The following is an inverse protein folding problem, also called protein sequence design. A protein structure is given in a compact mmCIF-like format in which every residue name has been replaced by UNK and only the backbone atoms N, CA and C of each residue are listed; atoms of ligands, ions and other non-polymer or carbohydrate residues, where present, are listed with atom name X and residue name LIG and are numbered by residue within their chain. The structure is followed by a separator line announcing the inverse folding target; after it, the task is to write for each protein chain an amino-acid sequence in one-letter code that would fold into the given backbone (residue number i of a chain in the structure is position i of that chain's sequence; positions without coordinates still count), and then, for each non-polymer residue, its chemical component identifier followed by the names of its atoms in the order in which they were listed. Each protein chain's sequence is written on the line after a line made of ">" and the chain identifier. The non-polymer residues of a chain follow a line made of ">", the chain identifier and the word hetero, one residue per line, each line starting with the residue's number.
data_IF_239128517179
#
_entry.id   IF_239128517179
#
_cell.length_a   1.000
_cell.length_b   1.000
_cell.length_c   1.000
_cell.angle_alpha   90.00
_cell.angle_beta   90.00
_cell.angle_gamma   90.00
#
_symmetry.space_group_name_H-M   'P 1'
#
loop_
_entity.id
_entity.type
_entity.pdbx_description
1 polymer ?
#
# COMPACT_ATOMS: atom_id res chain seq x y z
N UNK A 1 15.70 -6.85 -7.48
CA UNK A 1 16.44 -6.19 -6.41
C UNK A 1 15.08 -5.38 -5.59
N UNK A 2 14.79 -4.76 -6.29
CA UNK A 2 13.05 -3.72 -5.78
C UNK A 2 12.06 -4.63 -4.57
N UNK A 3 11.30 -5.93 -5.38
CA UNK A 3 10.64 -6.83 -4.82
C UNK A 3 11.48 -7.48 -4.02
N UNK A 4 12.67 -7.45 -3.61
CA UNK A 4 13.07 -8.32 -2.70
C UNK A 4 13.12 -7.51 -1.49
N UNK A 5 13.64 -6.37 -1.46
CA UNK A 5 13.92 -5.38 -0.72
C UNK A 5 12.26 -4.17 -0.48
N UNK A 6 11.37 -4.74 -0.43
CA UNK A 6 10.11 -3.98 -0.59
C UNK A 6 9.78 -4.25 1.72
N UNK A 7 9.57 -5.33 1.50
CA UNK A 7 8.86 -5.94 3.13
C UNK A 7 10.79 -5.15 3.82
N UNK A 8 12.01 -5.85 3.32
CA UNK A 8 13.36 -5.73 4.37
C UNK A 8 13.52 -3.92 4.62
N UNK A 9 13.98 -3.37 3.40
CA UNK A 9 14.46 -2.29 3.14
C UNK A 9 13.26 -1.24 2.32
N UNK A 10 12.86 -0.48 2.40
CA UNK A 10 12.00 0.03 1.60
C UNK A 10 12.65 0.94 1.02
N UNK A 11 13.44 2.15 1.46
CA UNK A 11 14.58 2.90 1.44
C UNK A 11 15.31 2.72 0.08
N UNK A 12 15.89 1.71 0.13
CA UNK A 12 17.08 1.16 -0.93
C UNK A 12 16.58 0.59 -1.94
N UNK A 13 15.15 -0.11 -1.76
CA UNK A 13 14.05 -0.86 -2.45
C UNK A 13 13.94 0.97 -3.47
N UNK A 14 13.25 1.82 -3.10
CA UNK A 14 13.00 3.25 -3.62
C UNK A 14 14.06 3.94 -4.19
N UNK A 15 15.25 3.60 -4.01
CA UNK A 15 16.52 4.02 -4.26
C UNK A 15 16.50 3.19 -5.83
N UNK A 16 16.88 1.81 -5.76
CA UNK A 16 16.92 1.29 -7.18
C UNK A 16 15.75 1.66 -7.84
N UNK A 17 14.60 1.60 -7.49
CA UNK A 17 13.10 1.89 -8.57
C UNK A 17 13.24 3.79 -8.77
N UNK A 18 13.89 4.19 -7.99
CA UNK A 18 13.83 5.70 -8.39
C UNK A 18 15.07 5.42 -9.68
N UNK A 19 16.80 5.10 -9.58
CA UNK A 19 17.14 5.28 -10.18
C UNK A 19 16.21 4.02 -11.91
N UNK A 20 15.68 3.38 -11.74
CA UNK A 20 15.53 2.92 -13.11
C UNK A 20 13.86 3.58 -13.65
N UNK A 21 13.36 4.37 -13.29
CA UNK A 21 12.77 5.38 -13.39
C UNK A 21 13.09 6.53 -14.43
N UNK A 22 14.37 6.58 -13.95
CA UNK A 22 15.05 7.91 -14.52
C UNK A 22 15.52 7.60 -16.13
N UNK A 23 16.32 6.10 -16.31
CA UNK A 23 16.47 5.92 -17.45
C UNK A 23 15.11 5.13 -18.12
N UNK A 24 14.11 4.97 -17.52
CA UNK A 24 12.75 4.31 -18.48
C UNK A 24 11.86 4.54 -17.86
N UNK A 25 11.27 5.97 -18.09
CA UNK A 25 10.71 6.99 -17.68
C UNK A 25 8.97 7.03 -18.57
N UNK A 26 9.12 6.38 -19.29
CA UNK A 26 7.72 6.25 -20.16
C UNK A 26 7.34 4.84 -19.91
N UNK A 27 8.32 3.96 -19.25
CA UNK A 27 7.43 2.86 -19.02
C UNK A 27 6.93 2.42 -17.73
N UNK A 28 5.50 2.54 -17.60
CA UNK A 28 4.26 2.39 -16.95
C UNK A 28 4.54 1.91 -15.79
N UNK A 29 5.26 0.22 -15.67
CA UNK A 29 5.41 -0.47 -14.65
C UNK A 29 6.35 -0.56 -13.74
N UNK A 30 7.56 0.74 -14.57
CA UNK A 30 8.66 1.07 -14.01
C UNK A 30 7.92 2.45 -13.65
N UNK A 31 7.08 3.33 -13.61
CA UNK A 31 6.90 4.40 -12.81
C UNK A 31 6.15 3.70 -11.45
N UNK A 32 5.30 2.89 -11.89
CA UNK A 32 4.39 2.27 -10.69
C UNK A 32 5.40 1.68 -9.86
N UNK A 33 6.11 0.73 -10.31
CA UNK A 33 7.46 0.00 -9.19
C UNK A 33 7.79 1.10 -8.45
N UNK A 34 8.48 2.52 -8.93
CA UNK A 34 8.82 3.47 -8.15
C UNK A 34 8.21 4.30 -7.36
N UNK A 35 6.33 4.33 -7.61
CA UNK A 35 5.63 4.63 -6.70
C UNK A 35 5.30 4.10 -5.65
N UNK A 36 5.25 2.76 -5.49
CA UNK A 36 4.66 1.54 -4.41
C UNK A 36 6.15 1.79 -3.55
N UNK A 37 7.20 1.38 -4.00
CA UNK A 37 8.39 1.83 -2.94
C UNK A 37 8.88 2.86 -2.50
N UNK A 38 8.11 4.19 -3.19
CA UNK A 38 8.24 5.47 -2.53
C UNK A 38 7.41 5.87 -1.22
N UNK A 39 5.95 5.31 -1.81
CA UNK A 39 4.71 5.32 -0.83
C UNK A 39 5.66 4.10 0.41
N UNK A 40 6.32 3.21 0.61
CA UNK A 40 6.28 2.32 1.06
C UNK A 40 7.77 2.67 2.21
N UNK A 41 8.33 3.66 1.68
CA UNK A 41 9.61 4.40 2.25
C UNK A 41 9.31 5.97 2.21
N UNK A 42 7.78 6.34 2.34
CA UNK A 42 7.28 8.00 3.53
C UNK A 42 7.42 8.62 2.18
N UNK A 43 8.18 8.65 1.03
CA UNK A 43 8.13 9.73 -0.06
C UNK A 43 7.04 9.72 -0.45
N UNK A 44 5.94 10.59 0.28
CA UNK A 44 4.63 10.40 -0.20
C UNK A 44 4.56 11.69 -1.66
N UNK A 45 5.31 12.37 -1.28
CA UNK A 45 5.05 13.32 -2.67
C UNK A 45 5.48 12.88 -4.04
N UNK A 46 6.80 12.14 -3.55
CA UNK A 46 7.48 11.20 -5.36
C UNK A 46 6.46 10.08 -5.74
N UNK A 47 5.86 9.97 -4.75
CA UNK A 47 4.95 8.10 -5.19
C UNK A 47 3.56 8.66 -5.54
N UNK A 48 3.36 10.30 -5.39
CA UNK A 48 1.82 10.53 -5.43
C UNK A 48 2.21 10.97 -7.37
N UNK A 49 3.55 11.28 -7.35
CA UNK A 49 3.77 11.73 -8.77
C UNK A 49 4.18 11.03 -9.68
N UNK A 50 4.85 9.73 -9.54
CA UNK A 50 4.88 8.25 -10.00
C UNK A 50 3.36 7.49 -10.70
N UNK A 51 2.80 7.68 -9.02
CA UNK A 51 1.13 6.67 -9.37
C UNK A 51 0.71 7.85 -10.49
N UNK A 52 0.59 9.11 -10.53
CA UNK A 52 -0.22 9.42 -11.07
C UNK A 52 0.56 9.34 -12.87
N UNK A 53 1.69 9.05 -12.68
CA UNK A 53 2.40 9.08 -14.30
C UNK A 53 2.16 7.48 -14.35
N UNK A 54 1.85 6.52 -13.84
CA UNK A 54 2.25 5.51 -14.22
C UNK A 54 0.32 5.45 -14.79
N UNK A 55 -0.53 6.00 -14.30
CA UNK A 55 -1.75 5.85 -14.45
C UNK A 55 -1.65 6.80 -15.59
N UNK A 56 -0.94 7.70 -15.92
CA UNK A 56 -1.23 8.14 -17.51
C UNK A 56 -0.78 7.32 -18.65
N UNK A 57 -0.28 6.35 -18.45
CA UNK A 57 0.66 5.79 -18.78
C UNK A 57 0.34 4.45 -18.98
N UNK A 58 -0.49 4.09 -18.33
CA UNK A 58 -1.14 2.81 -18.97
C UNK A 58 -2.97 3.01 -19.28
N UNK A 59 -3.30 4.54 -18.77
CA UNK A 59 -4.69 4.22 -19.15
C UNK A 59 -5.75 3.41 -17.89
N UNK A 60 -4.95 2.94 -17.18
CA UNK A 60 -5.47 1.99 -15.84
C UNK A 60 -5.90 2.72 -14.90
N UNK A 61 -7.01 2.80 -13.95
CA UNK A 61 -6.90 3.61 -12.83
C UNK A 61 -6.85 2.50 -11.79
N UNK A 62 -5.07 2.35 -11.69
CA UNK A 62 -4.83 1.18 -10.44
C UNK A 62 -4.29 2.55 -9.31
N UNK A 63 -4.14 1.89 -8.39
CA UNK A 63 -3.61 2.22 -7.08
C UNK A 63 -4.17 3.62 -6.42
N UNK A 64 -5.49 3.93 -6.70
CA UNK A 64 -6.15 5.11 -5.86
C UNK A 64 -6.12 5.24 -4.63
N UNK A 65 -5.86 3.85 -3.64
CA UNK A 65 -5.86 3.78 -2.59
C UNK A 65 -4.56 4.42 -2.41
N UNK A 66 -3.63 4.50 -2.74
CA UNK A 66 -2.10 4.96 -2.77
C UNK A 66 -2.12 6.88 -2.77
N UNK A 67 -2.54 6.85 -3.70
CA UNK A 67 -3.00 8.42 -4.29
C UNK A 67 -3.58 8.82 -2.64
N UNK A 68 -4.83 8.46 -2.75
CA UNK A 68 -5.83 9.52 -1.68
C UNK A 68 -4.78 9.06 -0.30
N UNK A 69 -3.92 7.74 0.12
CA UNK A 69 -3.19 8.20 1.35
C UNK A 69 -1.80 9.17 1.17
N UNK A 70 -1.45 8.99 0.06
CA UNK A 70 -0.47 9.94 -0.29
C UNK A 70 -1.09 11.39 0.23
N UNK A 71 -1.86 11.80 -0.30
CA UNK A 71 -2.49 13.34 -0.01
C UNK A 71 -2.72 13.53 1.35
N UNK A 72 -3.60 12.30 1.73
CA UNK A 72 -3.87 12.40 3.34
C UNK A 72 -2.33 12.39 4.72
N UNK A 73 -1.28 11.96 4.06
CA UNK A 73 -0.03 11.81 4.99
C UNK A 73 0.82 12.98 4.68
N UNK A 74 0.38 13.34 3.36
CA UNK A 74 0.49 15.40 3.21
C UNK A 74 0.01 16.40 3.81
N UNK A 75 -1.36 16.07 4.69
CA UNK A 75 -2.04 16.76 5.03
C UNK A 75 -2.84 17.68 4.50
N UNK A 76 -3.30 16.63 3.01
CA UNK A 76 -4.13 17.63 2.20
C UNK A 76 -5.56 16.75 2.25
N UNK A 77 -6.03 16.88 3.11
CA UNK A 77 -7.66 15.70 3.30
C UNK A 77 -8.73 16.40 1.86
N UNK A 78 -8.69 17.60 1.89
CA UNK A 78 -9.43 17.62 0.53
C UNK A 78 -9.34 17.17 -0.67
N UNK A 79 -8.11 17.38 -1.19
CA UNK A 79 -7.55 16.43 -2.15
C UNK A 79 -7.81 14.79 -2.25
N UNK A 80 -7.28 14.56 -0.62
CA UNK A 80 -7.52 12.86 -0.25
C UNK A 80 -8.36 12.60 -0.76
N UNK A 81 -10.15 13.12 0.09
CA UNK A 81 -11.11 13.24 -0.52
C UNK A 81 -11.86 12.91 -1.86
N UNK A 82 -11.35 14.05 -2.54
CA UNK A 82 -11.41 14.19 -4.05
C UNK A 82 -10.84 13.26 -4.61
N UNK A 83 -9.65 12.63 -4.66
CA UNK A 83 -9.17 11.41 -5.14
C UNK A 83 -9.67 10.05 -4.99
N UNK A 84 -10.58 10.12 -3.92
CA UNK A 84 -11.08 8.78 -3.68
C UNK A 84 -12.38 9.14 -4.53
N UNK A 85 -13.30 10.28 -4.65
CA UNK A 85 -14.67 10.23 -4.81
C UNK A 85 -14.03 10.58 -6.35
N UNK A 86 -13.00 10.56 -7.18
CA UNK A 86 -12.57 10.26 -8.42
C UNK A 86 -12.38 8.72 -8.79
N UNK A 87 -12.31 7.98 -7.70
CA UNK A 87 -12.30 6.43 -8.06
C UNK A 87 -13.76 5.81 -9.56
N UNK A 88 -13.64 5.33 -10.34
CA UNK A 88 -14.05 4.37 -10.83
C UNK A 88 -14.73 3.15 -10.41
N UNK A 89 -15.48 3.22 -9.68
CA UNK A 89 -16.09 1.36 -8.82
C UNK A 89 -16.03 0.41 -10.02
N UNK A 90 -16.41 0.76 -11.27
CA UNK A 90 -16.04 -0.09 -12.56
C UNK A 90 -14.41 -0.70 -12.44
N UNK A 91 -13.58 -0.18 -12.49
CA UNK A 91 -12.22 -0.15 -12.86
C UNK A 91 -11.36 -0.76 -11.53
N UNK A 92 -12.13 -0.78 -10.14
CA UNK A 92 -11.61 -1.54 -9.50
C UNK A 92 -11.89 -2.85 -8.92
N UNK A 93 -10.89 -3.60 -8.71
CA UNK A 93 -10.92 -5.29 -8.49
C UNK A 93 -11.55 -5.04 -6.87
N UNK A 94 -11.74 -6.24 -6.79
CA UNK A 94 -12.17 -6.59 -5.02
C UNK A 94 -11.78 -6.16 -3.71
N UNK A 95 -9.90 -6.00 -4.51
CA UNK A 95 -8.81 -6.07 -3.61
C UNK A 95 -8.93 -4.47 -3.20
N UNK A 96 -8.77 -3.83 -4.87
CA UNK A 96 -8.91 -2.42 -4.94
C UNK A 96 -10.08 -1.45 -3.83
N UNK A 97 -10.95 -2.10 -3.91
CA UNK A 97 -12.21 -1.59 -3.33
C UNK A 97 -11.99 -1.70 -1.67
N UNK A 98 -11.70 -2.75 -1.24
CA UNK A 98 -11.25 -2.65 -0.12
C UNK A 98 -10.37 -2.36 0.65
N UNK A 99 -8.80 -2.01 0.00
CA UNK A 99 -8.03 -1.08 0.67
C UNK A 99 -8.66 0.40 0.20
N UNK A 100 -9.35 1.03 -1.10
CA UNK A 100 -9.41 2.22 -0.78
C UNK A 100 -10.73 2.46 0.51
N UNK A 101 -11.29 1.87 0.47
CA UNK A 101 -12.28 1.66 2.02
C UNK A 101 -11.42 1.56 3.22
N UNK A 102 -10.71 1.38 3.34
CA UNK A 102 -9.86 1.00 4.21
C UNK A 102 -9.45 2.76 4.69
N UNK A 103 -8.12 2.95 3.70
CA UNK A 103 -7.85 4.57 3.11
C UNK A 103 -9.11 5.41 3.72
N UNK A 104 -10.32 5.24 2.77
CA UNK A 104 -11.14 6.51 2.83
C UNK A 104 -11.88 6.02 4.52
N UNK A 105 -11.80 5.22 4.97
CA UNK A 105 -11.97 5.50 6.60
C UNK A 105 -10.82 6.02 7.44
N UNK A 106 -9.87 5.79 7.59
CA UNK A 106 -8.66 6.33 8.01
C UNK A 106 -9.11 8.21 7.76
N UNK A 107 -8.97 8.48 6.47
CA UNK A 107 -9.11 9.67 5.95
C UNK A 107 -10.78 10.37 6.70
N UNK A 108 -11.85 10.08 7.40
CA UNK A 108 -12.90 10.47 7.57
C UNK A 108 -12.22 10.48 8.96
N UNK A 109 -12.01 9.72 9.63
CA UNK A 109 -11.33 10.62 11.10
C UNK A 109 -10.46 11.22 11.29
N UNK A 110 -9.41 11.01 10.21
CA UNK A 110 -8.78 12.58 10.25
C UNK A 110 -9.33 13.77 10.11
N UNK A 111 -10.62 13.82 9.43
CA UNK A 111 -11.92 14.80 9.38
C UNK A 111 -12.74 15.01 10.58
N UNK A 112 -12.53 14.37 11.93
CA UNK A 112 -13.13 14.21 12.75
C UNK A 112 -14.75 13.12 12.41
N UNK A 113 -14.83 12.43 11.11
CA UNK A 113 -15.95 11.89 11.12
C UNK A 113 -15.71 10.28 11.14
N UNK A 114 -15.78 10.03 12.82
CA UNK A 114 -15.18 8.78 12.65
C UNK A 114 -16.25 7.96 12.68
N UNK A 115 -17.58 8.11 12.81
CA UNK A 115 -18.73 7.19 12.86
C UNK A 115 -18.91 6.94 10.99
N UNK A 116 -18.74 7.97 9.79
CA UNK A 116 -18.71 7.94 8.55
C UNK A 116 -17.70 7.22 7.94
N UNK A 117 -16.50 6.74 9.06
CA UNK A 117 -15.28 6.06 8.70
C UNK A 117 -15.64 4.69 9.03
N UNK A 118 -16.57 4.16 10.05
CA UNK A 118 -17.28 3.31 10.66
C UNK A 118 -18.44 2.38 9.61
N UNK A 119 -18.87 2.94 9.16
CA UNK A 119 -20.14 3.04 7.88
C UNK A 119 -19.64 2.36 6.86
N UNK A 120 -18.12 3.21 6.41
CA UNK A 120 -17.84 2.61 5.26
C UNK A 120 -17.18 1.01 5.06
N UNK A 121 -16.26 1.16 6.44
CA UNK A 121 -15.78 -0.42 6.85
C UNK A 121 -16.38 -1.11 6.91
N UNK A 122 -17.87 -1.25 7.34
CA UNK A 122 -18.56 -2.08 7.81
C UNK A 122 -19.73 -2.50 6.17
N UNK A 123 -19.73 -1.49 5.28
CA UNK A 123 -20.33 -1.62 4.19
C UNK A 123 -19.42 -2.88 3.34
N UNK A 124 -17.56 -2.25 3.41
CA UNK A 124 -16.69 -3.45 2.79
C UNK A 124 -16.86 -4.56 3.27
N UNK A 125 -16.70 -4.45 4.88
CA UNK A 125 -17.25 -5.94 4.88
C UNK A 125 -18.70 -6.68 4.38
N UNK A 126 -19.19 -5.93 4.57
CA UNK A 126 -20.94 -6.61 3.55
C UNK A 126 -20.48 -6.90 2.89
N UNK A 127 -19.60 -5.92 1.76
CA UNK A 127 -19.62 -6.49 0.51
C UNK A 127 -18.55 -8.49 0.39
N UNK A 128 -18.20 -8.77 1.73
CA UNK A 128 -17.75 -10.02 1.57
C UNK A 128 -16.42 -10.16 0.94
N UNK A 129 -15.43 -10.01 0.59
CA UNK A 129 -13.93 -10.27 0.25
C UNK A 129 -13.95 -11.27 0.22
N UNK A 130 -13.26 -12.14 -1.11
CA UNK A 130 -12.87 -13.33 -0.92
C UNK A 130 -11.64 -13.73 -0.48
N UNK A 131 -10.95 -12.41 -0.51
CA UNK A 131 -9.24 -12.25 0.25
C UNK A 131 -9.67 -12.82 1.90
N UNK A 132 -9.24 -13.85 2.41
CA UNK A 132 -9.51 -13.62 3.77
C UNK A 132 -8.41 -12.67 4.48
N UNK A 133 -7.53 -12.20 4.22
CA UNK A 133 -6.45 -11.51 4.52
C UNK A 133 -6.71 -9.99 4.72
N UNK A 134 -7.56 -9.34 3.35
CA UNK A 134 -8.12 -8.02 3.24
C UNK A 134 -9.23 -8.25 4.29
N UNK A 135 -10.22 -9.47 4.26
CA UNK A 135 -11.37 -8.84 5.03
C UNK A 135 -10.97 -9.34 7.04
N UNK A 136 -9.53 -10.13 7.30
CA UNK A 136 -8.85 -9.75 9.07
C UNK A 136 -8.56 -8.27 8.63
N UNK A 137 -7.86 -7.48 7.73
CA UNK A 137 -7.25 -6.34 7.62
C UNK A 137 -8.62 -5.24 7.79
N UNK A 138 -9.64 -5.57 7.10
CA UNK A 138 -11.35 -5.21 7.44
C UNK A 138 -11.24 -4.47 8.93
N UNK A 139 -11.57 -6.11 9.24
CA UNK A 139 -12.03 -6.39 10.86
C UNK A 139 -11.06 -5.37 11.64
N UNK A 140 -9.71 -5.67 10.93
CA UNK A 140 -8.67 -4.78 12.22
C UNK A 140 -9.22 -3.22 12.08
N UNK A 141 -9.21 -2.31 11.07
CA UNK A 141 -9.51 -0.97 11.15
C UNK A 141 -11.02 -0.54 11.53
N UNK A 142 -12.13 -1.80 11.68
CA UNK A 142 -13.23 -1.85 12.10
C UNK A 142 -13.29 -1.79 13.58
N UNK A 143 -12.34 -2.41 13.86
CA UNK A 143 -12.18 -2.71 15.26
C UNK A 143 -11.16 -1.16 16.17
N UNK A 144 -10.49 -0.56 15.27
CA UNK A 144 -10.18 0.76 15.67
C UNK A 144 -10.97 1.51 15.32
N UNK A 145 -12.06 2.09 14.70
CA UNK A 145 -13.01 2.84 14.56
C UNK A 145 -13.81 2.73 15.63
N UNK A 146 -14.21 1.42 16.04
CA UNK A 146 -15.20 1.32 17.83
C UNK A 146 -14.84 2.13 18.49
N UNK A 147 -13.37 1.73 18.67
CA UNK A 147 -11.99 2.10 20.04
C UNK A 147 -12.30 3.73 19.69
N UNK A 148 -11.96 4.06 18.61
CA UNK A 148 -11.95 5.78 18.78
C UNK A 148 -13.11 6.03 18.66
N UNK A 149 -14.59 5.47 18.79
CA UNK A 149 -15.40 6.02 19.21
C UNK A 149 -16.08 5.64 20.97
N UNK A 150 -15.18 5.14 21.64
CA UNK A 150 -15.40 4.06 22.71
C UNK A 150 -15.96 3.05 23.16
N UNK A 151 -16.06 2.26 21.77
CA UNK A 151 -17.13 1.28 21.83
C UNK A 151 -15.65 0.04 22.24
N UNK A 152 -15.36 0.44 23.51
CA UNK A 152 -13.83 -0.70 23.51
C UNK A 152 -14.31 -2.14 23.26
N UNK A 153 -15.15 -2.19 24.36
CA UNK A 153 -16.12 -3.75 24.51
C UNK A 153 -16.26 -4.57 22.76
N UNK A 154 -16.48 -3.73 21.68
CA UNK A 154 -16.70 -4.19 20.58
C UNK A 154 -15.60 -4.13 20.24
N UNK A 155 -15.16 -3.38 19.85
CA UNK A 155 -13.74 -3.54 19.60
C UNK A 155 -12.48 -5.05 20.28
N UNK A 156 -12.89 -5.11 20.99
CA UNK A 156 -11.63 -6.20 21.76
C UNK A 156 -12.55 -7.72 21.43
N UNK A 157 -13.63 -7.58 21.34
CA UNK A 157 -14.93 -8.49 20.85
C UNK A 157 -14.69 -8.47 19.58
N UNK A 158 -14.15 -8.39 18.52
CA UNK A 158 -13.79 -8.21 17.32
C UNK A 158 -12.20 -8.86 17.13
N UNK A 159 -11.34 -8.40 17.49
CA UNK A 159 -9.70 -8.10 17.85
C UNK A 159 -9.39 -10.00 18.33
N UNK A 160 -10.45 -10.04 19.63
CA UNK A 160 -10.73 -11.59 19.58
C UNK A 160 -11.04 -12.97 18.53
N UNK A 161 -11.44 -12.45 17.85
CA UNK A 161 -12.34 -13.05 16.67
C UNK A 161 -11.37 -13.19 15.58
N UNK A 162 -10.68 -12.37 15.09
CA UNK A 162 -9.71 -12.17 14.14
C UNK A 162 -8.24 -13.19 14.36
N UNK A 163 -8.20 -12.91 15.78
CA UNK A 163 -6.65 -13.15 16.48
C UNK A 163 -5.23 -12.28 16.43
N UNK A 164 -3.99 -12.23 16.57
CA UNK A 164 -3.14 -11.52 16.29
C UNK A 164 -2.75 -11.42 14.92
N UNK A 165 -2.00 -10.60 14.58
CA UNK A 165 -1.57 -10.45 13.23
C UNK A 165 -0.63 -11.57 13.24
N UNK A 166 -0.44 -12.26 11.79
CA UNK A 166 0.39 -13.62 11.68
C UNK A 166 1.68 -12.92 11.28
N UNK A 167 2.75 -13.04 12.05
CA UNK A 167 3.53 -12.82 11.57
C UNK A 167 4.32 -13.56 10.73
N UNK A 168 4.95 -12.70 10.19
CA UNK A 168 5.96 -13.66 8.86
C UNK A 168 7.07 -14.69 9.54
N UNK A 169 6.35 -16.09 9.30
CA UNK A 169 7.46 -16.89 10.18
C UNK A 169 8.89 -16.71 8.87
N UNK A 170 9.92 -17.15 9.71
CA UNK A 170 11.21 -17.04 8.81
C UNK A 170 10.67 -18.32 7.91
N UNK A 171 11.30 -17.96 6.77
CA UNK A 171 11.40 -19.57 5.73
C UNK A 171 12.33 -20.45 6.59
N UNK A 172 11.38 -21.92 6.85
CA UNK A 172 12.12 -23.34 7.17
C UNK A 172 12.84 -23.50 6.06
N UNK A 173 14.01 -23.23 6.30
CA UNK A 173 14.94 -23.90 5.38
C UNK A 173 15.31 -25.93 5.93
N UNK A 174 14.58 -26.39 4.67
CA UNK A 174 14.48 -28.00 4.77
C UNK A 174 15.95 -27.99 4.29
N UNK A 175 16.66 -28.21 5.28
CA UNK A 175 17.82 -29.38 5.21
C UNK A 175 17.50 -30.51 4.90
N UNK A 176 18.07 -30.63 3.39
CA UNK A 176 17.81 -33.12 3.30
C UNK A 176 18.82 -33.59 4.67
N UNK A 177 18.54 -34.00 4.79
CA UNK A 177 19.56 -34.98 6.48
C UNK A 177 20.11 -36.21 5.97
N UNK A 178 20.41 -36.07 4.35
CA UNK A 178 21.01 -37.24 3.64
C UNK A 178 22.27 -37.08 3.36
N UNK A 179 23.09 -36.60 3.89
CA UNK A 179 24.64 -36.57 3.17
C UNK A 179 25.73 -36.90 4.14
N UNK A 180 25.36 -37.42 5.08
CA UNK A 180 26.43 -37.63 5.86
C UNK A 180 26.22 -39.00 6.77
N UNK A 181 26.12 -39.71 6.46
CA UNK A 181 25.71 -41.56 6.41
C UNK A 181 26.92 -42.22 5.67
N UNK A 182 27.35 -41.97 4.68
CA UNK A 182 28.02 -42.73 3.57
C UNK A 182 29.53 -42.74 3.69
N UNK A 183 30.61 -41.98 4.58
CA UNK A 183 31.87 -41.64 5.00
C UNK A 183 32.21 -42.83 5.46
N UNK A 184 31.83 -43.75 6.20
CA UNK A 184 32.13 -44.67 7.21
C UNK A 184 32.14 -46.33 6.42
N UNK A 185 32.94 -46.67 5.38
CA UNK A 185 33.11 -48.06 4.93
C UNK A 185 34.77 -48.25 3.95
N UNK A 186 35.39 -48.74 3.97
CA UNK A 186 36.48 -49.08 3.13
C UNK A 186 37.74 -47.83 3.00
N UNK A 187 39.35 -48.66 3.18
CA UNK A 187 39.74 -49.78 3.63
C UNK A 187 41.21 -49.50 3.70
N UNK A 188 41.61 -50.52 4.68
CA UNK A 188 43.30 -50.36 5.14
C UNK A 188 43.73 -50.92 4.40
N UNK A 189 45.25 -50.29 3.85
CA UNK A 189 46.18 -51.41 3.78
C UNK A 189 48.16 -51.06 2.99
N UNK A 190 48.79 -50.38 3.52
CA UNK A 190 50.40 -50.34 3.07
C UNK A 190 51.22 -50.50 2.15
N UNK A 191 52.31 -50.31 2.38
CA UNK A 191 53.62 -49.29 3.15
C UNK A 191 54.72 -48.70 2.36
N UNK A 192 55.33 -47.37 2.74
CA UNK A 192 57.04 -47.30 2.70
C UNK A 192 57.32 -47.04 1.34
N UNK A 193 57.90 -45.70 1.35
CA UNK A 193 59.32 -45.33 1.03
C UNK A 193 59.63 -44.13 1.04
N UNK A 194 61.06 -43.81 1.86
CA UNK A 194 62.02 -42.50 1.77
C UNK A 194 62.20 -41.66 1.08
N UNK A 195 62.54 -40.06 1.36
CA UNK A 195 62.99 -39.17 0.14
C UNK A 195 63.28 -37.78 0.82
N UNK A 196 64.56 -37.30 2.00
CA UNK A 196 65.06 -36.37 2.44
C UNK A 196 64.91 -35.08 1.66
N UNK A 197 64.44 -33.93 2.42
CA UNK A 197 64.70 -32.48 2.63
C UNK A 197 65.18 -31.82 1.58
N UNK A 198 64.88 -30.34 1.16
CA UNK A 198 65.47 -29.04 1.71
C UNK A 198 65.21 -28.08 1.18
N UNK A 199 65.25 -26.84 1.99
CA UNK A 199 64.76 -25.30 2.31
C UNK A 199 64.88 -24.55 1.39
N UNK A 200 64.15 -23.48 0.80
CA UNK A 200 64.12 -22.09 0.51
C UNK A 200 63.84 -21.30 1.39
N UNK A 201 64.90 -20.59 2.05
CA UNK A 201 64.40 -18.76 2.77
C UNK A 201 64.16 -17.98 2.15
N UNK A 202 63.05 -17.36 2.53
CA UNK A 202 63.67 -15.59 3.43
C UNK A 202 64.61 -14.76 2.36
N UNK A 203 63.71 -13.54 1.63
CA UNK A 203 64.22 -12.25 2.32
C UNK A 203 63.32 -11.21 1.46
N UNK A 204 63.49 -10.62 2.55
CA UNK A 204 62.61 -8.82 2.27
C UNK A 204 63.91 -7.96 2.15
N UNK A 205 63.41 -6.91 1.60
CA UNK A 205 63.92 -5.64 1.93
C UNK A 205 63.03 -4.85 1.79
N UNK A 206 63.12 -3.94 2.33
CA UNK A 206 62.95 -2.07 2.69
C UNK A 206 63.23 -1.15 1.69
N UNK A 207 63.02 -0.18 1.12
CA UNK A 207 62.73 1.05 1.49
C UNK A 207 62.65 2.19 0.44
N UNK A 208 61.33 2.71 0.20
CA UNK A 208 61.37 4.53 0.98
C UNK A 208 61.71 5.11 -0.45
N UNK A 209 61.01 6.22 -0.08
CA UNK A 209 60.91 7.83 -1.07
C UNK A 209 59.94 8.45 -1.15
N UNK A 210 59.53 9.85 -0.91
CA UNK A 210 59.18 10.63 -0.21
C UNK A 210 58.88 11.30 -1.88
N UNK A 211 57.43 11.89 -2.24
CA UNK A 211 57.33 13.41 -2.51
C UNK A 211 55.96 13.81 -2.71
N UNK A 212 55.96 14.85 -2.14
CA UNK A 212 54.57 15.80 -1.87
C UNK A 212 53.77 15.96 -3.41
N UNK A 213 52.68 16.82 -3.43
CA UNK A 213 52.35 17.83 -3.18
C UNK A 213 51.14 18.24 -2.79
N UNK A 214 50.05 19.40 -2.01
CA UNK A 214 48.92 19.60 -1.66
C UNK A 214 49.06 20.62 -2.85
N UNK A 215 47.95 21.23 -3.51
CA UNK A 215 47.28 23.05 -3.38
C UNK A 215 45.19 22.48 -3.52
N UNK A 216 44.74 23.13 -2.60
CA UNK A 216 43.88 23.88 -2.44
C UNK A 216 43.96 24.91 -3.49
N UNK A 217 42.40 25.40 -4.31
CA UNK A 217 42.09 26.36 -4.41
C UNK A 217 40.44 26.58 -5.09
N UNK A 218 39.68 27.24 -4.38
CA UNK A 218 38.40 27.89 -4.14
C UNK A 218 38.52 28.50 -5.66
N UNK A 219 37.18 29.04 -6.26
CA UNK A 219 36.53 29.69 -6.87
C UNK A 219 35.36 29.43 -7.05
N UNK A 220 34.68 31.12 -6.36
CA UNK A 220 32.83 30.81 -6.81
C UNK A 220 33.03 31.72 -7.65
N UNK A 221 31.85 31.87 -8.55
CA UNK A 221 31.35 33.16 -9.02
C UNK A 221 29.60 32.02 -9.61
N UNK A 222 28.62 32.62 -9.77
CA UNK A 222 27.47 33.71 -9.64
C UNK A 222 27.21 34.04 -11.56
N UNK A 223 26.02 33.98 -11.75
CA UNK A 223 25.51 34.22 -12.59
C UNK A 223 24.08 33.88 -12.50
N UNK A 224 22.90 35.03 -12.31
CA UNK A 224 21.78 35.29 -12.20
C UNK A 224 21.11 35.62 -13.78
N UNK A 225 20.08 34.86 -14.32
CA UNK A 225 19.81 34.76 -15.11
C UNK A 225 18.01 34.92 -15.29
N UNK A 226 17.48 36.43 -14.89
CA UNK A 226 15.80 36.78 -14.91
C UNK A 226 15.83 36.63 -16.48
N UNK A 227 14.58 36.18 -16.83
CA UNK A 227 13.63 37.29 -17.17
C UNK A 227 12.19 36.46 -18.27
N UNK A 228 11.27 36.65 -17.50
CA UNK A 228 10.03 36.87 -17.97
C UNK A 228 9.26 36.30 -19.23
N UNK A 229 8.37 35.57 -18.76
CA UNK A 229 6.93 35.60 -19.34
C UNK A 229 6.39 35.28 -20.62
N UNK A 230 5.61 34.13 -20.69
CA UNK A 230 4.27 34.22 -21.13
C UNK A 230 3.30 33.94 -20.64
N UNK A 231 1.75 34.53 -20.26
CA UNK A 231 0.95 34.10 -19.70
C UNK A 231 -0.24 33.20 -20.72
N UNK A 232 -1.27 33.11 -19.83
CA UNK A 232 -2.86 32.88 -20.50
C UNK A 232 -2.52 31.25 -20.86
N UNK A 233 -3.84 30.48 -19.61
CA UNK A 233 -4.84 30.01 -19.52
C UNK A 233 -5.24 29.46 -18.67
N UNK A 234 -6.12 30.00 -17.82
CA UNK A 234 -6.98 29.57 -16.12
C UNK A 234 -7.53 29.94 -16.93
N UNK A 235 -8.58 28.61 -17.56
CA UNK A 235 -10.28 28.71 -17.30
C UNK A 235 -10.88 28.96 -16.03
N UNK A 236 -11.96 29.90 -16.03
CA UNK A 236 -12.77 30.08 -14.81
C UNK A 236 -13.35 29.09 -14.31
N UNK A 237 -13.19 28.28 -13.27
CA UNK A 237 -13.85 27.76 -12.59
C UNK A 237 -15.27 28.82 -11.71
N UNK A 238 -15.97 29.29 -12.15
CA UNK A 238 -16.86 30.41 -11.29
C UNK A 238 -17.74 29.28 -10.37
N UNK A 239 -17.59 29.89 -8.92
CA UNK A 239 -18.03 29.29 -7.90
C UNK A 239 -19.75 28.75 -7.59
N UNK A 240 -19.79 28.03 -8.16
CA UNK A 240 -22.00 27.29 -8.42
C UNK A 240 -21.96 28.14 -7.10
N UNK A 241 -23.44 28.87 -8.00
CA UNK A 241 -24.00 29.56 -6.97
C UNK A 241 -25.08 28.78 -5.69
N UNK A 242 -25.30 29.04 -4.12
CA UNK A 242 -25.80 28.86 -3.26
C UNK A 242 -27.02 27.98 -3.55
N UNK A 243 -27.64 28.73 -4.17
CA UNK A 243 -28.72 28.19 -4.84
C UNK A 243 -29.27 27.02 -5.71
N UNK A 244 -28.12 26.55 -6.19
CA UNK A 244 -28.11 25.22 -7.37
C UNK A 244 -27.18 23.99 -6.56
N UNK A 245 -26.87 24.53 -5.16
CA UNK A 245 -25.92 23.57 -4.07
C UNK A 245 -27.66 22.92 -3.25
N UNK A 246 -28.41 24.11 -3.22
CA UNK A 246 -29.66 23.48 -2.38
C UNK A 246 -30.80 22.63 -3.66
N UNK A 247 -31.02 23.24 -4.46
CA UNK A 247 -31.41 22.07 -5.83
C UNK A 247 -30.95 20.63 -5.92
N UNK A 248 -29.99 20.86 -5.95
CA UNK A 248 -29.06 19.23 -6.15
C UNK A 248 -29.30 18.41 -4.85
N UNK A 249 -29.38 19.07 -3.50
CA UNK A 249 -29.45 18.90 -2.19
C UNK A 249 -31.55 18.16 -2.14
N UNK A 250 -31.86 19.08 -2.27
CA UNK A 250 -33.39 18.39 -2.91
C UNK A 250 -33.58 17.33 -3.70
N UNK A 251 -32.98 17.49 -4.89
CA UNK A 251 -32.98 16.36 -5.97
C UNK A 251 -32.73 14.82 -4.86
N UNK A 252 -31.88 15.18 -4.34
CA UNK A 252 -31.52 14.25 -3.74
C UNK A 252 -31.94 13.43 -2.89
N UNK A 253 -32.98 13.98 -1.59
CA UNK A 253 -33.46 13.94 -0.65
C UNK A 253 -34.92 13.50 -1.49
N UNK A 254 -35.32 13.55 -2.53
CA UNK A 254 -36.24 12.84 -3.12
C UNK A 254 -36.44 11.83 -3.63
N UNK A 255 -34.86 11.57 -4.56
CA UNK A 255 -34.73 10.20 -4.84
C UNK A 255 -34.49 9.35 -3.59
N UNK A 256 -33.89 9.63 -2.56
CA UNK A 256 -33.40 8.70 -1.40
C UNK A 256 -35.11 8.41 -0.56
N UNK A 257 -35.67 9.49 -0.67
CA UNK A 257 -37.23 8.80 0.00
C UNK A 257 -38.07 8.42 -1.03
N UNK A 258 -38.32 8.39 -2.82
CA UNK A 258 -38.62 7.30 -3.51
C UNK A 258 -38.01 6.05 -3.37
N UNK A 259 -37.00 6.06 -3.21
CA UNK A 259 -36.27 4.58 -3.64
C UNK A 259 -36.34 3.98 -1.74
N UNK A 260 -36.69 4.70 -0.84
CA UNK A 260 -36.94 4.16 0.76
C UNK A 260 -38.94 3.60 0.61
N UNK A 261 -39.38 4.27 -0.28
CA UNK A 261 -40.77 4.16 -0.23
C UNK A 261 -41.43 2.82 -1.25
N UNK A 262 -40.26 2.60 -1.92
CA UNK A 262 -40.30 1.24 -2.42
C UNK A 262 -40.06 0.04 -2.26
N UNK A 263 -38.95 0.37 -1.23
CA UNK A 263 -38.85 -0.49 -0.46
C UNK A 263 -39.29 -0.66 0.68
N UNK A 264 -40.22 -0.21 1.02
CA UNK A 264 -41.36 -0.40 2.37
C UNK A 264 -42.34 -1.04 1.99
N UNK A 265 -42.86 -0.45 0.83
CA UNK A 265 -43.60 -1.45 0.01
C UNK A 265 -43.32 -3.12 -0.45
N UNK A 266 -42.42 -3.56 -0.82
CA UNK A 266 -42.27 -4.74 -1.39
C UNK A 266 -41.73 -5.77 0.36
N UNK A 267 -41.57 -4.80 1.62
CA UNK A 267 -41.80 -5.22 2.97
C UNK A 267 -43.52 -5.47 3.26
N UNK A 268 -44.38 -4.74 2.46
CA UNK A 268 -45.73 -5.01 3.02
C UNK A 268 -46.44 -6.18 2.12
N UNK A 269 -45.84 -6.63 0.85
CA UNK A 269 -46.70 -7.55 -0.40
C UNK A 269 -45.76 -8.62 0.26
N UNK A 270 -44.93 -8.81 1.61
CA UNK A 270 -44.36 -10.36 1.40
C UNK A 270 -45.47 -10.84 2.41
N UNK A 271 -46.45 -12.40 2.03
CA UNK A 271 -47.17 -13.08 2.36
C UNK A 271 -46.77 -13.69 3.76
N UNK A 272 -47.26 -13.68 5.28
CA UNK A 272 -46.64 -14.49 5.90
C UNK A 272 -47.18 -15.70 5.86
N UNK A 273 -45.98 -16.59 6.06
CA UNK A 273 -46.03 -18.11 5.85
C UNK A 273 -47.17 -18.75 6.94
N UNK A 274 -48.38 -19.78 6.08
CA UNK A 274 -49.26 -19.72 6.72
C UNK A 274 -48.58 -21.39 7.69
N UNK A 275 -48.98 -20.86 8.95
CA UNK A 275 -49.09 -22.50 10.03
C UNK A 275 -50.67 -22.82 9.94
N UNK A 276 -50.14 -24.13 8.97
CA UNK A 276 -51.03 -25.74 9.11
C UNK A 276 -50.97 -26.00 10.23
N UNK A 277 -51.63 -25.84 11.10
CA UNK A 277 -51.60 -26.41 12.56
C UNK A 277 -52.94 -27.33 12.35
N UNK A 278 -52.75 -28.55 12.04
CA UNK A 278 -53.88 -29.57 11.61
C UNK A 278 -53.65 -30.27 12.92
N UNK A 279 -54.36 -30.19 14.05
CA UNK A 279 -54.79 -31.38 15.28
C UNK A 279 -55.85 -32.08 14.66
N UNK A 280 -55.57 -33.56 14.89
CA UNK A 280 -56.36 -34.83 15.29
C UNK A 280 -57.78 -34.93 14.68
N UNK A 281 -58.63 -36.22 14.75
CA UNK A 281 -58.45 -37.39 15.54
C UNK A 281 -58.78 -38.58 15.44
N UNK A 282 -57.99 -39.47 16.36
CA UNK A 282 -58.98 -41.21 16.44
C UNK A 282 -57.62 -42.40 15.92
#
# INVERSE_FOLDING_TARGET
>A
MVQRLLNEDPQAAYEHARYAASHAGRVAVVRETAGIAAYLAGHYSEALREIRAARRLSGLDLHRAIEVDCERALGHLDKALQAAQAADPRQLDEIERAELAMVVSSLRHDMGQTDLGLIIIEDAIRARPSDSETLRRLHSVRADRLEELGRHQEAEAIRDRIGPEPVEEDEVEVFDIEDDYDSEAQEEDSPERSGTQSATDSDGDTDDEAVSEAAEASRASDEAAQDKASADLYEHDEPMSQDENAQWSQSFSERVEAEMAELLQDAQDTPAPSTNASEEPR
#
